data_IF_024736845238
#
_entry.id   IF_024736845238
#
_cell.length_a   1.000
_cell.length_b   1.000
_cell.length_c   1.000
_cell.angle_alpha   90.00
_cell.angle_beta   90.00
_cell.angle_gamma   90.00
#
_symmetry.space_group_name_H-M   'P 1'
#
loop_
_entity.id
_entity.type
_entity.pdbx_description
1 polymer ?
#
# COMPACT_ATOMS: atom_id res chain seq x y z
N UNK A 1 -0.95 3.96 -22.36
CA UNK A 1 -0.28 4.48 -21.33
C UNK A 1 0.84 3.18 -20.85
N UNK A 2 2.10 3.68 -20.69
CA UNK A 2 3.11 2.61 -19.81
C UNK A 2 3.05 2.95 -18.69
N UNK A 3 3.19 1.73 -17.72
CA UNK A 3 2.83 1.46 -16.24
C UNK A 3 4.16 1.97 -16.01
N UNK A 4 4.84 2.90 -15.05
CA UNK A 4 6.19 2.90 -14.48
C UNK A 4 7.17 1.81 -14.70
N UNK A 5 8.54 2.23 -15.22
CA UNK A 5 9.45 1.03 -15.40
C UNK A 5 10.63 1.45 -14.46
N UNK A 6 10.38 1.93 -13.61
CA UNK A 6 11.63 2.38 -12.48
C UNK A 6 10.68 2.97 -11.17
N UNK A 7 11.22 2.07 -9.90
CA UNK A 7 10.10 2.30 -8.88
C UNK A 7 11.31 2.44 -7.33
N UNK A 8 11.21 3.41 -7.01
CA UNK A 8 11.50 4.05 -5.94
C UNK A 8 10.95 2.87 -5.11
N UNK A 9 11.88 1.89 -4.22
CA UNK A 9 11.32 1.02 -3.02
C UNK A 9 11.64 2.18 -1.71
N UNK A 10 10.26 1.86 -0.61
CA UNK A 10 10.70 2.67 0.80
C UNK A 10 10.88 2.08 1.47
N UNK A 11 11.47 1.80 2.72
CA UNK A 11 11.24 1.43 4.08
C UNK A 11 10.81 1.65 4.51
N UNK A 12 10.13 0.38 5.51
CA UNK A 12 8.98 0.51 6.25
C UNK A 12 8.56 1.60 7.41
N UNK A 13 9.72 2.60 7.86
CA UNK A 13 9.35 3.46 8.65
C UNK A 13 8.95 4.32 7.51
N UNK A 14 9.41 4.55 6.33
CA UNK A 14 8.41 6.07 5.63
C UNK A 14 7.56 5.55 5.42
N UNK A 15 6.93 4.49 5.16
CA UNK A 15 5.56 4.07 4.89
C UNK A 15 4.67 4.43 5.66
N UNK A 16 5.23 4.36 6.96
CA UNK A 16 4.16 4.47 8.39
C UNK A 16 4.31 5.72 8.55
N UNK A 17 5.36 6.81 8.36
CA UNK A 17 5.43 8.10 8.34
C UNK A 17 4.29 8.50 7.55
N UNK A 18 3.61 8.22 6.40
CA UNK A 18 3.27 8.66 5.23
C UNK A 18 2.07 8.73 5.78
N UNK A 19 2.02 7.24 6.20
CA UNK A 19 0.27 6.48 6.87
C UNK A 19 -0.17 7.73 8.28
N UNK A 20 0.84 7.98 8.99
CA UNK A 20 0.38 8.85 9.83
C UNK A 20 0.21 10.25 10.00
N UNK A 21 1.24 10.70 9.04
CA UNK A 21 0.74 11.83 8.42
C UNK A 21 -0.30 12.53 7.58
N UNK A 22 -1.30 11.26 7.28
CA UNK A 22 -2.33 10.91 6.66
C UNK A 22 -3.76 10.98 7.20
N UNK A 23 -4.53 11.38 6.45
CA UNK A 23 -5.86 11.04 6.89
C UNK A 23 -6.49 10.06 7.69
N UNK A 24 -5.68 8.69 7.20
CA UNK A 24 -6.07 7.78 7.13
C UNK A 24 -6.42 7.09 8.43
N UNK A 25 -5.37 6.97 9.73
CA UNK A 25 -5.57 6.55 10.58
C UNK A 25 -6.50 7.25 11.42
N UNK A 26 -7.22 7.81 10.81
CA UNK A 26 -8.23 8.83 11.72
C UNK A 26 -9.65 8.47 10.85
N UNK A 27 -9.63 7.47 10.28
CA UNK A 27 -10.78 7.05 9.39
C UNK A 27 -11.55 6.08 10.14
N UNK A 28 -12.78 5.99 10.18
CA UNK A 28 -13.47 5.03 11.10
C UNK A 28 -13.98 3.78 9.30
N UNK A 29 -13.41 2.50 9.86
CA UNK A 29 -13.95 1.74 8.95
C UNK A 29 -15.53 1.54 9.26
N UNK A 30 -15.94 2.00 7.40
CA UNK A 30 -17.50 1.34 7.08
C UNK A 30 -17.93 0.74 6.46
N UNK A 31 -18.66 -0.58 6.41
CA UNK A 31 -18.95 -1.35 5.56
C UNK A 31 -19.93 -0.59 4.36
N UNK A 32 -18.75 -0.77 3.17
CA UNK A 32 -18.92 -0.34 1.68
C UNK A 32 -18.85 1.22 1.54
N UNK A 33 -19.00 2.25 2.36
CA UNK A 33 -18.73 3.61 2.45
C UNK A 33 -17.09 4.27 2.16
N UNK A 34 -16.47 3.48 3.33
CA UNK A 34 -15.34 3.07 3.36
C UNK A 34 -14.38 2.26 4.22
N UNK A 35 -14.73 1.36 3.00
CA UNK A 35 -13.81 -0.66 4.19
C UNK A 35 -12.70 -0.38 3.21
N UNK A 36 -12.19 -1.66 3.42
CA UNK A 36 -10.75 -2.14 3.05
C UNK A 36 -10.32 -1.47 1.68
N UNK A 37 -11.45 -1.56 0.92
CA UNK A 37 -10.62 -0.87 -0.97
C UNK A 37 -10.48 0.35 -0.30
N UNK A 38 -11.36 1.17 -0.13
CA UNK A 38 -11.07 2.73 0.34
C UNK A 38 -9.43 2.83 0.91
N UNK A 39 -9.05 2.16 1.85
CA UNK A 39 -8.28 2.71 2.61
C UNK A 39 -6.89 2.18 2.15
N UNK A 40 -6.65 1.11 1.13
CA UNK A 40 -6.04 0.53 0.65
C UNK A 40 -5.92 1.60 -0.84
N UNK A 41 -6.79 1.63 -1.57
CA UNK A 41 -6.77 3.13 -2.43
C UNK A 41 -5.93 4.80 -1.75
N UNK A 42 -6.92 4.95 -0.74
CA UNK A 42 -6.66 6.64 -0.28
C UNK A 42 -4.67 6.44 0.11
N UNK A 43 -4.43 5.15 0.69
CA UNK A 43 -2.60 5.08 1.04
C UNK A 43 -1.67 4.93 -0.19
N UNK A 44 -2.47 4.53 -1.23
CA UNK A 44 -1.57 4.67 -2.20
C UNK A 44 -1.62 5.91 -2.77
N UNK A 45 -2.46 6.45 -2.59
CA UNK A 45 -2.89 7.71 -3.48
C UNK A 45 -1.82 8.95 -2.46
N UNK A 46 -1.97 9.00 -1.51
CA UNK A 46 -1.11 9.46 -0.40
C UNK A 46 0.66 9.35 -0.01
N UNK A 47 1.26 7.82 -0.63
CA UNK A 47 1.98 7.64 -1.16
C UNK A 47 2.72 8.38 -2.47
N UNK A 48 1.65 8.63 -3.44
CA UNK A 48 1.77 9.44 -4.88
C UNK A 48 2.12 10.90 -4.49
N UNK A 49 1.06 11.66 -3.76
CA UNK A 49 1.34 12.73 -3.15
C UNK A 49 2.35 12.88 -1.97
N UNK A 50 3.22 12.31 -1.72
CA UNK A 50 4.07 12.38 -0.93
C UNK A 50 5.50 12.19 -2.24
N UNK A 51 5.36 11.00 -2.76
CA UNK A 51 6.46 11.46 -3.90
C UNK A 51 6.46 12.55 -4.72
N UNK A 52 5.22 13.06 -5.37
CA UNK A 52 5.26 14.30 -6.03
C UNK A 52 5.56 15.90 -4.99
N UNK A 53 5.34 15.80 -4.04
CA UNK A 53 6.05 16.37 -2.84
C UNK A 53 7.62 16.27 -2.87
N UNK A 54 8.21 15.28 -3.06
CA UNK A 54 9.27 15.40 -1.95
C UNK A 54 9.92 15.50 -2.94
N UNK A 55 10.11 14.94 -4.16
CA UNK A 55 10.77 14.78 -5.62
C UNK A 55 10.48 15.67 -6.43
N UNK A 56 11.84 16.00 -6.78
CA UNK A 56 12.27 17.48 -8.08
C UNK A 56 11.94 16.40 -9.55
N UNK A 57 12.76 15.30 -9.07
CA UNK A 57 13.32 14.83 -10.31
C UNK A 57 12.56 13.44 -10.37
N UNK A 58 12.32 13.06 -11.98
CA UNK A 58 11.03 12.54 -12.46
C UNK A 58 11.58 11.10 -13.33
N UNK A 59 11.08 10.40 -14.00
CA UNK A 59 10.90 9.28 -14.38
C UNK A 59 11.28 8.11 -13.53
N UNK A 60 10.89 8.06 -12.47
CA UNK A 60 10.39 7.24 -11.65
C UNK A 60 9.04 7.16 -10.43
N UNK A 61 8.68 5.82 -10.17
CA UNK A 61 7.62 5.64 -9.39
C UNK A 61 7.82 5.62 -7.65
N UNK A 62 7.01 5.74 -7.03
CA UNK A 62 7.39 5.14 -5.67
C UNK A 62 6.43 3.54 -5.67
N UNK A 63 7.18 2.80 -4.98
CA UNK A 63 6.37 1.05 -5.16
C UNK A 63 5.58 0.97 -3.69
N UNK A 64 4.25 1.35 -4.44
CA UNK A 64 2.93 1.65 -3.24
C UNK A 64 2.17 0.60 -4.01
N UNK A 65 1.89 -0.93 -3.82
CA UNK A 65 0.83 -1.79 -4.18
C UNK A 65 -0.12 -2.12 -3.97
N UNK A 66 -1.35 -1.97 -4.24
CA UNK A 66 -2.72 -2.86 -3.86
C UNK A 66 -2.83 -4.35 -4.17
N UNK A 67 -3.43 -4.70 -3.43
CA UNK A 67 -3.92 -5.88 -3.42
C UNK A 67 -5.21 -6.66 -2.86
N UNK A 68 -6.01 -7.08 -3.97
CA UNK A 68 -7.03 -7.31 -3.22
C UNK A 68 -7.01 -9.00 -3.08
N UNK A 69 -7.39 -10.04 -1.75
CA UNK A 69 -7.28 -11.24 -1.33
C UNK A 69 -8.58 -12.07 -1.33
N UNK A 70 -8.41 -12.78 -0.60
CA UNK A 70 -10.09 -13.70 -0.01
C UNK A 70 -9.30 -14.74 0.98
N UNK A 71 -10.31 -15.12 1.72
CA UNK A 71 -9.97 -16.26 2.87
C UNK A 71 -11.26 -16.54 3.37
N UNK A 72 -11.87 -17.99 2.58
CA UNK A 72 -12.87 -18.26 2.48
C UNK A 72 -13.89 -17.39 1.60
N UNK A 73 -15.01 -17.06 2.42
CA UNK A 73 -15.65 -15.73 1.55
C UNK A 73 -15.70 -14.38 1.59
N UNK A 74 -14.70 -14.24 2.61
CA UNK A 74 -14.39 -12.72 2.89
C UNK A 74 -13.18 -12.49 1.81
N UNK A 75 -13.64 -11.03 1.70
CA UNK A 75 -12.61 -10.21 0.69
C UNK A 75 -11.73 -9.37 1.88
N UNK A 76 -10.42 -9.35 1.05
CA UNK A 76 -9.89 -8.20 2.19
C UNK A 76 -9.04 -7.26 1.09
N UNK A 77 -8.75 -5.59 0.75
CA UNK A 77 -7.66 -5.47 0.39
C UNK A 77 -6.99 -4.40 1.46
N UNK A 78 -5.62 -4.51 0.84
CA UNK A 78 -4.07 -4.10 1.66
C UNK A 78 -3.05 -3.57 0.52
N UNK A 79 -2.32 -3.09 0.78
CA UNK A 79 -1.17 -2.03 0.56
C UNK A 79 0.01 -3.55 0.40
N UNK A 80 0.73 -3.33 -0.61
CA UNK A 80 2.10 -4.19 -0.55
C UNK A 80 3.02 -2.88 -1.00
N UNK A 81 4.57 -3.65 -0.69
CA UNK A 81 5.92 -3.15 -1.17
C UNK A 81 6.92 -4.10 -1.10
N UNK A 82 8.39 -3.78 -1.37
CA UNK A 82 9.41 -4.95 -1.48
C UNK A 82 10.05 -4.77 -0.04
N UNK A 83 10.62 -5.74 0.71
CA UNK A 83 11.92 -5.41 1.67
C UNK A 83 13.08 -4.36 0.98
N UNK A 84 13.06 -2.80 1.78
CA UNK A 84 14.35 -2.54 0.84
C UNK A 84 15.64 -2.87 1.57
N UNK A 85 15.82 -3.87 1.53
CA UNK A 85 16.83 -4.31 2.21
C UNK A 85 17.03 -6.13 1.19
N UNK A 86 15.65 -6.42 0.78
CA UNK A 86 15.91 -8.22 0.33
C UNK A 86 14.58 -7.86 -0.75
N UNK A 87 14.88 -7.19 -2.09
CA UNK A 87 14.01 -7.03 -3.15
C UNK A 87 13.52 -8.20 -3.84
N UNK A 88 13.41 -9.46 -3.33
CA UNK A 88 12.71 -10.68 -3.61
C UNK A 88 11.95 -10.86 -2.65
N UNK A 89 11.60 -10.22 -1.48
CA UNK A 89 10.69 -10.22 -0.19
C UNK A 89 9.69 -9.43 -0.56
N UNK A 90 8.37 -9.89 -0.36
CA UNK A 90 7.20 -9.13 -0.58
C UNK A 90 6.70 -8.59 0.76
N UNK A 91 6.41 -7.20 0.90
CA UNK A 91 6.08 -6.41 2.67
C UNK A 91 4.36 -6.47 2.32
N UNK A 92 3.54 -7.09 2.81
CA UNK A 92 2.75 -6.51 3.10
C UNK A 92 1.50 -5.73 4.06
N UNK A 93 0.76 -4.66 3.72
CA UNK A 93 0.91 -3.73 4.89
C UNK A 93 -0.91 -3.30 4.83
N UNK A 94 -1.37 -3.23 6.15
CA UNK A 94 -2.59 -3.26 6.41
C UNK A 94 -2.68 -1.34 6.33
N UNK A 95 -2.82 -0.63 5.69
CA UNK A 95 -3.37 0.87 6.16
C UNK A 95 -4.46 1.08 6.98
N UNK A 96 -4.97 0.08 7.35
CA UNK A 96 -6.53 0.72 8.71
C UNK A 96 -5.31 0.64 9.95
N UNK A 97 -4.13 -0.12 10.40
CA UNK A 97 -3.77 -0.31 11.68
C UNK A 97 -2.01 0.26 11.20
N UNK A 98 -1.00 0.30 10.06
CA UNK A 98 -0.15 0.67 9.80
C UNK A 98 0.30 -0.90 9.96
N UNK A 99 -0.05 -2.07 10.90
CA UNK A 99 0.90 -3.40 10.37
C UNK A 99 1.60 -3.94 9.11
N UNK A 100 2.81 -4.65 9.27
CA UNK A 100 3.08 -5.47 8.85
C UNK A 100 2.85 -6.40 8.67
N UNK A 101 3.13 -7.49 7.34
CA UNK A 101 2.71 -9.06 7.39
C UNK A 101 3.82 -9.38 6.05
N UNK A 102 4.43 -10.51 6.41
CA UNK A 102 4.95 -11.38 5.29
C UNK A 102 4.75 -12.82 4.75
N UNK A 103 2.66 -12.88 5.21
CA UNK A 103 1.82 -13.84 4.82
C UNK A 103 0.70 -12.95 4.68
N UNK A 104 0.78 -11.92 4.31
CA UNK A 104 -0.64 -11.61 3.99
C UNK A 104 -1.74 -11.87 4.82
N UNK A 105 -1.42 -12.04 6.26
CA UNK A 105 -2.36 -12.78 7.15
C UNK A 105 -2.81 -13.40 6.47
N UNK A 106 -2.38 -14.37 5.66
CA UNK A 106 -3.13 -15.90 5.56
C UNK A 106 -4.33 -15.13 4.02
N UNK A 107 -4.08 -14.04 3.53
CA UNK A 107 -5.39 -13.78 2.18
C UNK A 107 -4.28 -14.03 1.03
N UNK A 108 -5.50 -15.19 0.51
CA UNK A 108 -4.66 -15.34 -1.03
C UNK A 108 -5.09 -14.45 -1.91
N UNK A 109 -3.96 -13.74 -2.79
CA UNK A 109 -4.31 -12.16 -3.72
C UNK A 109 -4.90 -12.67 -5.03
N UNK A 110 -5.77 -12.39 -5.52
CA UNK A 110 -6.28 -12.84 -6.98
C UNK A 110 -6.39 -11.54 -7.71
N UNK A 111 -5.93 -10.47 -6.95
CA UNK A 111 -5.63 -8.99 -7.95
C UNK A 111 -4.20 -8.50 -7.32
N UNK A 112 -3.94 -7.84 -8.22
CA UNK A 112 -3.17 -6.87 -8.22
C UNK A 112 -2.75 -5.74 -8.95
N UNK A 113 -2.02 -4.39 -8.31
CA UNK A 113 -2.22 -3.44 -9.35
C UNK A 113 -0.64 -2.03 -8.54
N UNK A 114 0.05 -2.24 -8.97
CA UNK A 114 1.20 -1.46 -8.82
C UNK A 114 1.94 -0.39 -9.48
#
# INVERSE_FOLDING_TARGET
>A
MQADGLYLVLPQERLLKILNNSGVPKKTWRDQIFDCDDFAMVFKAEVGKWGDKTFKADKFAILCGIMFGTKGKEGHAYNWTLDSKDLNTVIFFEPQTGEFSRNAWNWKAYFGLF
#
